data_IF_782346859821
#
_entry.id   IF_782346859821
#
_cell.length_a   1.000
_cell.length_b   1.000
_cell.length_c   1.000
_cell.angle_alpha   90.00
_cell.angle_beta   90.00
_cell.angle_gamma   90.00
#
_symmetry.space_group_name_H-M   'P 1'
#
loop_
_entity.id
_entity.type
_entity.pdbx_description
1 polymer ?
#
# COMPACT_ATOMS: atom_id res chain seq x y z
N UNK A 1 26.98 10.98 -13.53
CA UNK A 1 27.67 11.19 -12.07
C UNK A 1 26.17 9.90 -11.25
N UNK A 2 26.55 8.87 -11.33
CA UNK A 2 25.83 7.88 -10.64
C UNK A 2 25.24 8.63 -9.18
N UNK A 3 24.35 9.30 -8.82
CA UNK A 3 23.90 9.86 -7.62
C UNK A 3 22.22 9.07 -6.82
N UNK A 4 22.84 8.26 -6.22
CA UNK A 4 21.86 7.57 -4.83
C UNK A 4 20.39 7.05 -5.72
N UNK A 5 20.93 5.80 -6.27
CA UNK A 5 19.65 5.26 -5.43
C UNK A 5 19.93 5.12 -4.07
N UNK A 6 19.21 5.65 -3.37
CA UNK A 6 18.72 5.08 -1.77
C UNK A 6 18.15 4.78 -1.81
N UNK A 7 18.55 3.43 -1.17
CA UNK A 7 17.49 2.28 -1.14
C UNK A 7 17.03 2.49 0.53
N UNK A 8 15.77 2.98 0.04
CA UNK A 8 14.76 3.71 0.93
C UNK A 8 14.63 2.39 2.40
N UNK A 9 15.15 2.36 3.18
CA UNK A 9 14.95 1.60 4.36
C UNK A 9 13.87 1.36 4.92
N UNK A 10 12.70 2.37 4.77
CA UNK A 10 11.36 2.81 5.29
C UNK A 10 10.50 1.36 4.12
N UNK A 11 10.92 1.45 2.83
CA UNK A 11 10.11 0.30 1.62
C UNK A 11 10.87 -1.09 2.33
N UNK A 12 12.13 -1.37 2.62
CA UNK A 12 12.28 -2.74 3.14
C UNK A 12 11.51 -2.88 4.50
N UNK A 13 11.35 -1.90 5.29
CA UNK A 13 10.68 -2.16 6.88
C UNK A 13 8.74 -2.94 6.33
N UNK A 14 8.63 -1.75 5.01
CA UNK A 14 7.03 -2.21 4.30
C UNK A 14 6.81 -3.43 3.87
N UNK A 15 7.72 -3.66 3.00
CA UNK A 15 7.69 -5.43 2.53
C UNK A 15 7.74 -6.25 3.24
N UNK A 16 9.09 -6.44 4.51
CA UNK A 16 9.23 -7.18 5.40
C UNK A 16 7.56 -7.42 6.65
N UNK A 17 7.19 -6.00 6.56
CA UNK A 17 6.04 -5.97 7.89
C UNK A 17 4.78 -6.56 6.88
N UNK A 18 4.40 -6.68 5.49
CA UNK A 18 3.68 -6.93 4.73
C UNK A 18 3.69 -8.26 4.79
N UNK A 19 4.45 -8.72 4.03
CA UNK A 19 5.07 -10.39 3.84
C UNK A 19 4.65 -11.38 5.24
N UNK A 20 5.43 -10.69 6.44
CA UNK A 20 5.47 -11.31 7.87
C UNK A 20 3.98 -11.71 7.94
N UNK A 21 3.04 -10.41 7.96
CA UNK A 21 2.10 -10.07 8.15
C UNK A 21 1.21 -11.45 7.61
N UNK A 22 1.21 -11.28 6.06
CA UNK A 22 0.81 -11.91 5.80
C UNK A 22 0.68 -13.43 5.55
N UNK A 23 2.33 -14.18 6.12
CA UNK A 23 2.70 -15.05 6.17
C UNK A 23 1.81 -15.77 7.61
N UNK A 24 1.45 -14.89 8.73
CA UNK A 24 1.28 -15.30 9.59
C UNK A 24 0.15 -15.39 10.05
N UNK A 25 -1.50 -14.71 8.88
CA UNK A 25 -2.45 -14.81 8.25
C UNK A 25 -2.67 -16.46 7.82
N UNK A 26 -1.90 -16.37 7.02
CA UNK A 26 -1.63 -17.68 6.18
C UNK A 26 -1.43 -18.97 6.92
N UNK A 27 -1.01 -18.78 7.85
CA UNK A 27 -0.60 -20.36 8.75
C UNK A 27 -1.58 -20.29 10.31
N UNK A 28 -2.53 -19.09 10.56
CA UNK A 28 -3.60 -19.29 11.04
C UNK A 28 -4.57 -19.75 10.11
N UNK A 29 -4.61 -19.05 9.11
CA UNK A 29 -6.23 -19.63 8.13
C UNK A 29 -6.09 -21.01 7.94
N UNK A 30 -5.00 -21.57 8.13
CA UNK A 30 -4.35 -23.03 7.85
C UNK A 30 -4.93 -24.08 8.67
N UNK A 31 -4.46 -23.34 10.29
CA UNK A 31 -4.50 -23.83 11.25
C UNK A 31 -6.35 -23.97 11.86
N UNK A 32 -7.28 -22.94 11.13
CA UNK A 32 -8.41 -23.26 11.91
C UNK A 32 -9.14 -24.10 10.85
N UNK A 33 -8.69 -24.04 9.37
CA UNK A 33 -9.25 -24.76 8.16
C UNK A 33 -9.01 -26.57 8.60
N UNK A 34 -7.85 -27.02 8.77
CA UNK A 34 -7.30 -28.61 9.69
C UNK A 34 -8.53 -28.23 11.19
N UNK A 35 -8.30 -27.18 12.17
CA UNK A 35 -9.41 -27.55 13.27
C UNK A 35 -10.97 -27.89 12.57
N UNK A 36 -11.72 -27.23 11.62
CA UNK A 36 -12.62 -27.48 11.16
C UNK A 36 -12.93 -28.74 10.29
N UNK A 37 -12.11 -28.98 9.54
CA UNK A 37 -12.41 -30.57 8.89
C UNK A 37 -11.73 -31.70 9.28
N UNK A 38 -10.72 -31.64 11.25
CA UNK A 38 -10.80 -32.35 11.71
C UNK A 38 -12.62 -32.17 12.73
N UNK A 39 -12.87 -31.88 12.69
CA UNK A 39 -14.45 -31.29 13.37
C UNK A 39 -15.29 -31.85 12.56
N UNK A 40 -15.18 -31.99 11.76
CA UNK A 40 -16.03 -32.76 9.90
C UNK A 40 -16.29 -33.80 10.66
N UNK A 41 -14.93 -34.74 10.12
CA UNK A 41 -14.41 -36.30 10.19
C UNK A 41 -15.11 -36.77 11.06
N UNK A 42 -14.50 -36.42 12.51
CA UNK A 42 -14.79 -37.12 13.70
C UNK A 42 -16.65 -36.96 13.84
N UNK A 43 -17.32 -35.81 13.22
CA UNK A 43 -18.90 -36.03 13.23
C UNK A 43 -19.40 -36.97 12.11
N UNK A 44 -18.90 -36.96 11.23
CA UNK A 44 -19.25 -37.81 10.35
C UNK A 44 -19.43 -39.03 10.12
N UNK A 45 -18.54 -39.43 11.04
CA UNK A 45 -18.57 -41.30 12.25
C UNK A 45 -19.83 -41.30 12.54
N UNK A 46 -20.16 -40.30 13.29
CA UNK A 46 -21.51 -40.62 13.81
C UNK A 46 -22.84 -39.87 13.12
N UNK A 47 -22.59 -39.61 11.78
CA UNK A 47 -23.61 -38.74 10.95
C UNK A 47 -24.87 -39.61 9.92
N UNK A 48 -24.39 -40.50 10.41
CA UNK A 48 -24.88 -41.72 8.89
C UNK A 48 -26.92 -41.87 9.35
N UNK A 49 -27.44 -41.16 10.54
CA UNK A 49 -28.91 -41.07 10.77
C UNK A 49 -29.45 -39.35 11.01
N UNK A 50 -28.90 -38.22 10.14
CA UNK A 50 -30.12 -37.30 10.06
C UNK A 50 -30.08 -36.65 8.90
N UNK A 51 -30.77 -36.96 8.07
CA UNK A 51 -30.90 -36.06 7.05
C UNK A 51 -31.94 -34.50 7.57
N UNK A 52 -31.14 -33.47 7.37
CA UNK A 52 -31.99 -31.99 7.55
C UNK A 52 -31.83 -31.13 8.24
N UNK A 53 -30.77 -30.09 7.67
CA UNK A 53 -30.34 -29.36 8.43
C UNK A 53 -29.31 -28.40 7.65
N UNK A 54 -29.66 -27.43 6.80
CA UNK A 54 -28.47 -26.70 6.11
C UNK A 54 -28.45 -25.45 6.91
N UNK A 55 -26.93 -25.62 7.47
CA UNK A 55 -26.15 -24.09 7.61
C UNK A 55 -25.77 -23.68 8.63
N UNK A 56 -25.75 -24.38 9.80
CA UNK A 56 -25.48 -23.70 11.11
C UNK A 56 -24.30 -24.63 11.61
N UNK A 57 -23.74 -25.72 11.28
CA UNK A 57 -22.60 -26.32 12.07
C UNK A 57 -21.27 -25.50 12.21
N UNK A 58 -20.80 -25.59 13.77
CA UNK A 58 -19.79 -24.85 14.10
C UNK A 58 -18.43 -24.80 12.97
N UNK A 59 -18.37 -26.26 12.86
CA UNK A 59 -17.11 -26.89 12.05
C UNK A 59 -17.26 -26.72 10.83
N UNK A 60 -18.54 -26.55 10.16
CA UNK A 60 -18.28 -25.93 8.83
C UNK A 60 -18.07 -24.23 8.60
N UNK A 61 -18.98 -23.51 9.65
CA UNK A 61 -18.18 -22.20 9.66
C UNK A 61 -16.88 -21.98 10.05
N UNK A 62 -16.12 -22.84 10.66
CA UNK A 62 -14.94 -22.81 10.60
C UNK A 62 -14.37 -22.99 9.72
N UNK A 63 -14.23 -24.28 8.62
CA UNK A 63 -13.58 -24.57 7.68
C UNK A 63 -14.34 -23.42 6.68
N UNK A 64 -15.27 -22.99 5.97
CA UNK A 64 -15.38 -21.97 5.31
C UNK A 64 -14.32 -20.76 5.99
N UNK A 65 -14.43 -20.48 6.76
CA UNK A 65 -13.57 -19.00 7.51
C UNK A 65 -12.28 -19.52 7.23
N UNK A 66 -12.09 -20.71 7.30
CA UNK A 66 -10.01 -21.04 7.56
C UNK A 66 -9.62 -20.62 6.01
N UNK A 67 -10.52 -21.15 5.08
CA UNK A 67 -10.49 -22.06 3.66
C UNK A 67 -10.65 -19.87 3.11
N UNK A 68 -11.33 -19.10 3.38
CA UNK A 68 -11.48 -17.70 3.16
C UNK A 68 -10.33 -17.07 3.59
N UNK A 69 -9.30 -16.99 4.62
CA UNK A 69 -8.62 -16.75 5.41
C UNK A 69 -7.35 -17.12 4.98
N UNK A 70 -6.90 -18.30 4.48
CA UNK A 70 -5.71 -19.19 3.46
C UNK A 70 -5.51 -18.37 2.21
N UNK A 71 -6.84 -18.10 1.66
CA UNK A 71 -7.12 -17.50 0.42
C UNK A 71 -6.66 -16.54 -0.32
N UNK A 72 -7.01 -15.27 0.56
CA UNK A 72 -7.08 -14.11 0.93
C UNK A 72 -5.24 -14.03 1.47
N UNK A 73 -4.91 -14.47 2.11
CA UNK A 73 -3.55 -14.30 2.78
C UNK A 73 -2.33 -14.69 1.82
N UNK A 74 -2.59 -16.36 0.66
CA UNK A 74 -1.82 -16.41 -0.13
C UNK A 74 -2.00 -15.48 -1.45
N UNK A 75 -2.90 -14.91 -1.71
CA UNK A 75 -3.33 -13.89 -3.10
C UNK A 75 -2.39 -12.78 -1.95
N UNK A 76 -2.31 -12.47 -1.05
CA UNK A 76 -1.66 -11.28 -0.75
C UNK A 76 -0.12 -11.65 -0.36
N UNK A 77 0.10 -12.69 0.18
CA UNK A 77 1.75 -12.86 -0.04
C UNK A 77 2.45 -13.21 -1.90
N UNK A 78 1.72 -13.31 -2.49
CA UNK A 78 1.82 -13.73 -4.43
C UNK A 78 1.37 -11.90 -4.42
N UNK A 79 1.06 -11.50 -4.35
CA UNK A 79 0.32 -9.99 -4.35
C UNK A 79 1.61 -9.28 -3.53
N UNK A 80 1.96 -9.31 -2.54
CA UNK A 80 3.55 -8.52 -1.98
C UNK A 80 4.39 -8.83 -2.72
N UNK A 81 4.91 -10.31 -3.29
CA UNK A 81 5.84 -10.70 -3.83
C UNK A 81 6.25 -10.08 -5.80
N UNK A 82 4.47 -9.61 -6.04
CA UNK A 82 4.19 -9.04 -7.43
C UNK A 82 4.44 -7.60 -7.38
N UNK A 83 4.10 -7.05 -6.51
CA UNK A 83 4.38 -5.88 -5.79
C UNK A 83 5.73 -5.40 -5.70
N UNK A 84 6.55 -6.08 -5.15
CA UNK A 84 7.97 -5.91 -5.26
C UNK A 84 8.47 -5.29 -6.36
N UNK A 85 8.23 -6.13 -7.69
CA UNK A 85 8.78 -5.85 -8.81
C UNK A 85 7.92 -5.07 -9.62
N UNK A 86 6.25 -5.14 -9.42
CA UNK A 86 5.29 -3.76 -10.44
C UNK A 86 5.64 -2.35 -9.41
N UNK A 87 5.51 -2.29 -8.35
CA UNK A 87 5.15 -1.44 -8.32
C UNK A 87 7.10 -0.14 -7.89
N UNK A 88 8.38 -1.03 -7.58
CA UNK A 88 9.19 -0.67 -7.66
C UNK A 88 9.68 0.13 -9.16
N UNK A 89 8.72 -0.95 -10.25
CA UNK A 89 9.11 -0.33 -11.27
C UNK A 89 8.30 1.15 -12.16
N UNK A 90 7.06 0.43 -11.32
CA UNK A 90 6.19 1.49 -11.47
C UNK A 90 6.11 3.15 -10.98
N UNK A 91 6.30 2.98 -9.64
CA UNK A 91 7.02 4.20 -8.86
C UNK A 91 8.44 4.80 -9.68
N UNK A 92 9.11 4.05 -10.11
CA UNK A 92 10.60 4.73 -10.52
C UNK A 92 10.03 5.91 -11.95
N UNK A 93 8.85 4.51 -12.72
CA UNK A 93 8.65 5.45 -13.68
C UNK A 93 7.38 6.43 -13.80
N UNK A 94 6.50 6.45 -12.74
CA UNK A 94 5.78 7.46 -12.59
C UNK A 94 6.32 8.83 -11.66
N UNK A 95 7.70 8.53 -11.16
CA UNK A 95 8.49 9.33 -10.56
C UNK A 95 9.29 10.26 -11.95
N UNK A 96 9.81 9.24 -12.96
CA UNK A 96 10.47 10.02 -14.19
C UNK A 96 9.22 10.45 -15.09
N UNK A 97 8.16 10.28 -15.28
CA UNK A 97 7.59 10.79 -15.99
C UNK A 97 6.66 12.54 -15.57
N UNK A 98 6.41 12.16 -13.95
CA UNK A 98 6.19 13.44 -13.37
C UNK A 98 7.39 14.20 -13.06
N UNK A 99 8.52 14.20 -12.92
CA UNK A 99 9.57 14.67 -12.93
C UNK A 99 10.00 15.19 -14.25
N UNK A 100 9.83 14.58 -15.46
CA UNK A 100 10.00 15.25 -16.93
C UNK A 100 8.90 16.02 -17.28
N UNK A 101 7.52 15.65 -17.11
CA UNK A 101 6.51 16.54 -16.96
C UNK A 101 6.71 17.78 -16.61
N UNK A 102 7.18 18.33 -15.28
CA UNK A 102 7.36 19.15 -14.63
C UNK A 102 8.57 20.12 -14.75
N UNK A 103 9.59 19.45 -15.24
CA UNK A 103 10.52 20.21 -15.48
C UNK A 103 10.30 20.61 -17.48
N UNK A 104 9.45 20.00 -18.45
CA UNK A 104 9.07 20.60 -19.32
C UNK A 104 8.18 21.77 -19.12
N UNK A 105 7.02 21.30 -18.09
CA UNK A 105 5.74 23.22 -17.79
C UNK A 105 6.90 23.82 -17.58
N UNK A 106 7.27 23.46 -16.34
CA UNK A 106 8.81 25.08 -16.12
C UNK A 106 9.33 25.32 -17.05
N UNK A 107 9.90 25.10 -18.08
CA UNK A 107 10.42 25.61 -19.33
C UNK A 107 9.25 26.47 -19.62
N UNK A 108 8.41 26.01 -20.47
CA UNK A 108 7.14 26.54 -20.93
C UNK A 108 5.98 27.36 -19.99
N UNK A 109 6.52 27.71 -18.99
CA UNK A 109 5.84 28.13 -17.74
C UNK A 109 5.45 29.17 -18.37
N UNK A 110 6.23 30.56 -18.98
CA UNK A 110 5.96 31.64 -19.43
C UNK A 110 4.96 31.58 -20.30
N UNK A 111 5.26 30.85 -21.51
CA UNK A 111 4.16 30.92 -22.86
C UNK A 111 3.13 30.52 -22.57
N UNK A 112 2.72 29.71 -21.77
CA UNK A 112 1.54 28.84 -21.52
C UNK A 112 0.70 29.04 -19.95
N UNK A 113 -0.47 29.35 -20.26
CA UNK A 113 -1.86 29.85 -19.64
C UNK A 113 -2.03 28.87 -18.33
N UNK A 114 -2.20 27.55 -18.99
CA UNK A 114 -2.35 26.39 -18.40
C UNK A 114 -1.68 25.93 -18.01
N UNK A 115 -0.49 25.74 -18.42
CA UNK A 115 1.04 24.91 -17.81
C UNK A 115 1.12 26.05 -16.48
N UNK A 116 0.71 27.54 -16.62
CA UNK A 116 0.94 27.79 -15.36
C UNK A 116 0.00 27.60 -13.98
N UNK A 117 -1.15 27.14 -14.72
CA UNK A 117 -2.09 26.83 -13.41
C UNK A 117 -2.08 25.42 -12.96
N UNK A 118 -1.54 24.50 -13.94
CA UNK A 118 -1.54 23.58 -13.63
C UNK A 118 -0.70 22.88 -12.47
N UNK A 119 0.75 24.03 -12.74
CA UNK A 119 2.07 23.25 -12.08
C UNK A 119 1.91 24.75 -10.68
N UNK A 120 1.26 25.46 -10.87
CA UNK A 120 0.77 26.14 -9.29
C UNK A 120 -0.27 25.24 -8.47
N UNK A 121 -1.13 24.56 -8.79
CA UNK A 121 -2.04 23.82 -8.52
C UNK A 121 -0.83 22.74 -7.71
N UNK A 122 -0.46 22.44 -8.76
CA UNK A 122 0.51 20.74 -8.17
C UNK A 122 1.38 21.61 -7.00
N UNK A 123 2.19 22.60 -7.39
CA UNK A 123 3.17 22.87 -6.11
C UNK A 123 2.42 23.35 -4.94
N UNK A 124 1.32 23.66 -5.05
CA UNK A 124 0.79 24.28 -3.78
C UNK A 124 -0.08 23.43 -3.14
N UNK A 125 -0.96 22.31 -3.91
CA UNK A 125 -1.61 21.27 -3.23
C UNK A 125 -0.22 19.97 -2.86
N UNK A 126 0.82 19.89 -3.26
CA UNK A 126 1.74 18.98 -2.59
C UNK A 126 2.50 20.58 -2.03
N UNK A 127 2.37 21.09 -1.61
CA UNK A 127 3.86 22.15 -1.11
C UNK A 127 5.19 21.68 -0.90
N UNK A 128 5.32 21.60 -2.45
CA UNK A 128 6.76 21.39 -2.77
C UNK A 128 7.20 22.63 -3.43
N UNK A 129 8.53 22.81 -3.86
CA UNK A 129 9.38 23.57 -4.78
C UNK A 129 9.87 23.43 -5.95
N UNK A 130 9.66 23.28 -7.20
CA UNK A 130 10.44 22.87 -8.35
C UNK A 130 10.53 21.33 -8.46
N UNK A 131 10.97 20.61 -9.31
CA UNK A 131 10.97 19.18 -9.86
C UNK A 131 12.17 18.43 -9.57
N UNK A 132 13.10 18.83 -9.50
CA UNK A 132 13.79 18.06 -8.66
C UNK A 132 14.65 19.34 -7.59
N UNK A 133 14.39 20.68 -7.62
CA UNK A 133 14.86 21.39 -6.74
C UNK A 133 14.24 22.76 -6.94
N UNK A 134 14.30 23.57 -6.12
CA UNK A 134 13.60 25.05 -6.13
C UNK A 134 14.68 25.87 -6.87
N UNK A 135 15.75 25.37 -7.20
CA UNK A 135 16.35 25.81 -8.11
C UNK A 135 16.12 25.99 -9.79
N UNK A 136 15.41 24.97 -10.14
CA UNK A 136 14.44 24.80 -11.26
C UNK A 136 13.99 26.06 -11.74
N UNK A 137 13.61 26.85 -11.09
CA UNK A 137 12.81 28.15 -11.08
C UNK A 137 13.94 29.35 -11.88
N UNK A 138 15.30 28.96 -11.52
CA UNK A 138 16.00 29.96 -12.16
C UNK A 138 15.93 30.23 -13.03
N UNK A 139 15.53 29.45 -14.32
CA UNK A 139 15.07 30.09 -15.44
C UNK A 139 13.62 31.03 -15.94
N UNK A 140 12.90 31.32 -14.67
CA UNK A 140 12.16 32.03 -14.81
C UNK A 140 11.70 32.97 -13.52
N UNK A 141 12.60 33.80 -12.76
CA UNK A 141 12.52 34.57 -11.95
C UNK A 141 11.52 35.56 -11.71
N UNK A 142 11.40 35.73 -12.47
CA UNK A 142 10.35 36.97 -12.53
C UNK A 142 9.13 36.59 -12.19
N UNK A 143 8.52 35.46 -12.64
CA UNK A 143 6.87 34.86 -12.85
C UNK A 143 6.91 33.74 -12.32
N UNK A 144 8.18 33.13 -11.20
CA UNK A 144 8.09 31.74 -10.74
C UNK A 144 7.55 32.70 -8.95
N UNK A 145 7.25 30.94 -8.66
CA UNK A 145 7.65 31.51 -6.80
C UNK A 145 8.48 32.38 -6.16
N UNK A 146 7.89 33.15 -4.96
CA UNK A 146 8.79 34.07 -4.38
C UNK A 146 10.05 33.09 -4.08
N UNK A 147 10.94 33.87 -3.12
CA UNK A 147 12.10 33.23 -2.62
C UNK A 147 11.37 32.98 -1.16
N UNK A 148 10.70 33.63 -0.27
CA UNK A 148 9.96 32.84 1.10
C UNK A 148 9.42 31.39 0.32
N UNK A 149 8.53 31.08 -0.31
CA UNK A 149 8.22 29.87 -0.76
C UNK A 149 8.97 29.07 -1.28
N UNK A 150 10.17 29.07 -1.74
CA UNK A 150 10.92 28.77 -2.36
C UNK A 150 11.66 27.77 -0.75
N UNK A 151 12.20 28.84 -0.49
CA UNK A 151 12.64 29.00 0.76
C UNK A 151 11.95 27.57 2.35
N UNK A 152 10.48 27.76 2.30
CA UNK A 152 9.51 27.22 3.14
C UNK A 152 9.63 25.75 2.65
N UNK A 153 9.60 25.62 1.23
CA UNK A 153 9.76 24.05 0.70
C UNK A 153 10.89 23.55 0.01
N UNK A 154 12.33 24.16 0.03
CA UNK A 154 13.25 23.88 -0.40
C UNK A 154 13.84 22.48 0.23
N UNK A 155 13.12 21.60 0.60
CA UNK A 155 13.64 20.11 0.78
C UNK A 155 12.42 19.32 0.79
N UNK A 156 11.54 19.90 -0.01
CA UNK A 156 9.88 18.83 -0.13
C UNK A 156 9.53 18.86 -1.64
N UNK A 157 9.84 17.16 -1.95
CA UNK A 157 9.89 17.34 -3.57
C UNK A 157 8.67 16.30 -3.76
N UNK A 158 8.09 16.59 -5.15
CA UNK A 158 6.85 16.23 -5.45
C UNK A 158 7.03 14.56 -5.03
N UNK A 159 8.05 14.06 -5.53
CA UNK A 159 8.80 12.26 -5.37
C UNK A 159 8.48 11.82 -3.93
N UNK A 160 8.64 12.82 -2.78
CA UNK A 160 8.70 12.59 -1.19
C UNK A 160 6.98 12.13 -0.69
N UNK A 161 5.95 13.48 -1.26
CA UNK A 161 4.80 12.98 -0.83
C UNK A 161 4.01 12.10 -1.34
N UNK A 162 4.13 11.22 -2.65
CA UNK A 162 3.43 10.00 -2.93
C UNK A 162 4.42 9.30 -2.12
N UNK A 163 5.20 8.77 -1.31
CA UNK A 163 5.64 7.78 -1.02
C UNK A 163 5.04 7.97 0.69
N UNK A 164 5.02 8.92 1.21
CA UNK A 164 4.25 9.27 2.36
C UNK A 164 2.63 8.75 2.68
N UNK A 165 2.32 9.38 1.66
CA UNK A 165 0.37 8.76 1.46
C UNK A 165 0.51 7.32 1.68
N UNK A 166 0.98 6.37 0.70
CA UNK A 166 1.10 5.11 0.61
C UNK A 166 1.58 4.30 2.08
N UNK A 167 2.55 5.02 2.84
CA UNK A 167 2.37 4.20 4.25
C UNK A 167 1.22 4.93 4.90
N UNK A 168 0.67 5.38 4.99
CA UNK A 168 -0.64 5.22 5.83
C UNK A 168 -1.63 4.69 5.32
N UNK A 169 -1.77 4.59 3.88
CA UNK A 169 -2.66 3.15 3.71
C UNK A 169 -2.04 2.35 4.30
N UNK A 170 -1.06 1.72 3.92
CA UNK A 170 -0.27 0.16 4.46
C UNK A 170 -0.73 0.22 6.08
N UNK A 171 -0.33 1.41 6.76
CA UNK A 171 -0.39 1.31 8.38
C UNK A 171 -2.11 0.85 8.38
N UNK A 172 -2.94 1.34 7.74
CA UNK A 172 -4.12 1.02 7.80
C UNK A 172 -4.82 -0.37 7.95
N UNK A 173 -4.34 -0.90 6.63
CA UNK A 173 -4.76 -2.51 6.29
C UNK A 173 -4.01 -3.16 7.54
N UNK A 174 -2.82 -3.15 8.23
CA UNK A 174 -2.20 -4.03 9.16
C UNK A 174 -3.17 -3.66 10.13
N UNK A 175 -3.48 -2.66 10.61
CA UNK A 175 -4.44 -2.50 11.88
C UNK A 175 -6.13 -3.04 11.34
N UNK A 176 -6.41 -3.08 10.53
CA UNK A 176 -7.59 -3.94 10.56
C UNK A 176 -7.43 -5.03 10.29
N UNK A 177 -5.98 -6.00 9.79
CA UNK A 177 -5.82 -7.45 9.68
C UNK A 177 -5.69 -7.52 11.56
N UNK A 178 -5.14 -6.41 12.13
CA UNK A 178 -4.89 -6.68 13.47
C UNK A 178 -5.86 -6.79 14.07
N UNK A 179 -7.09 -6.29 14.52
CA UNK A 179 -8.35 -5.73 14.65
C UNK A 179 -9.38 -7.63 14.39
N UNK A 180 -9.15 -7.98 12.80
CA UNK A 180 -9.72 -9.17 12.76
C UNK A 180 -9.16 -10.76 13.48
N UNK A 181 -8.14 -10.54 13.54
CA UNK A 181 -7.59 -11.76 14.05
C UNK A 181 -7.69 -11.68 15.62
N UNK A 182 -7.69 -10.33 15.89
CA UNK A 182 -8.13 -10.32 17.67
C UNK A 182 -9.91 -10.57 18.06
N UNK A 183 -10.35 -10.25 17.08
CA UNK A 183 -12.33 -11.02 16.87
C UNK A 183 -12.03 -12.42 16.47
N UNK A 184 -11.42 -12.77 15.80
CA UNK A 184 -11.07 -13.98 15.62
C UNK A 184 -10.94 -14.87 16.98
N UNK A 185 -9.71 -14.56 17.43
CA UNK A 185 -9.24 -15.06 19.00
C UNK A 185 -10.74 -14.87 19.91
N UNK A 186 -11.08 -13.75 19.87
CA UNK A 186 -12.07 -13.71 21.22
C UNK A 186 -13.07 -14.81 20.61
N UNK A 187 -13.48 -14.86 19.82
CA UNK A 187 -14.78 -15.79 19.24
C UNK A 187 -14.63 -17.22 19.40
N UNK A 188 -12.87 -17.69 19.05
CA UNK A 188 -12.60 -19.14 18.92
C UNK A 188 -12.28 -19.51 21.06
N UNK A 189 -12.08 -18.28 21.60
CA UNK A 189 -12.18 -18.50 22.96
C UNK A 189 -13.39 -18.21 23.79
N UNK A 190 -14.48 -17.83 23.50
CA UNK A 190 -15.48 -17.72 23.98
C UNK A 190 -16.98 -18.90 23.55
#
# INVERSE_FOLDING_TARGET
QYGSESCNWSDYIFKYLLVTSNLLFSVLGLVTLVVGLWGLINKESFAQEKISGIGTDPMLLFCFLGLVLALLSLMGCVGALRENMCLLHLQGQIAEYLRSGMLAAMVRYQDDLDLRFITDEIQTGLQCCGADTYRDWEINELEGPNKDKQELNRNTHVTDIIINSNIIILSLIIIIKFIIFVILLTVIIS
#
